data_IF_999032442618
#
_entry.id   IF_999032442618
#
_cell.length_a   1.000
_cell.length_b   1.000
_cell.length_c   1.000
_cell.angle_alpha   90.00
_cell.angle_beta   90.00
_cell.angle_gamma   90.00
#
_symmetry.space_group_name_H-M   'P 1'
#
loop_
_entity.id
_entity.type
_entity.pdbx_description
1 polymer ?
#
# COMPACT_ATOMS: atom_id res chain seq x y z
N UNK A 1 49.55 -16.09 -5.46
CA UNK A 1 48.21 -16.47 -4.58
C UNK A 1 47.97 -15.97 -3.15
N UNK A 2 47.14 -15.23 -2.63
CA UNK A 2 46.69 -15.01 -1.64
C UNK A 2 45.29 -14.98 -1.27
N UNK A 3 45.15 -15.52 -0.43
CA UNK A 3 43.87 -15.77 0.55
C UNK A 3 43.22 -15.01 1.41
N UNK A 4 42.26 -14.36 1.33
CA UNK A 4 41.64 -13.19 2.02
C UNK A 4 40.83 -13.98 2.90
N UNK A 5 41.40 -14.04 4.24
CA UNK A 5 40.47 -14.93 5.33
C UNK A 5 39.13 -13.85 5.67
N UNK A 6 37.81 -14.50 6.09
CA UNK A 6 36.74 -13.24 6.37
C UNK A 6 36.82 -14.01 7.72
N UNK A 7 36.33 -12.91 8.65
CA UNK A 7 36.32 -13.39 10.10
C UNK A 7 35.05 -13.80 10.58
N UNK A 8 34.76 -15.06 11.36
CA UNK A 8 33.74 -15.45 11.95
C UNK A 8 32.73 -15.22 12.84
N UNK A 9 31.70 -14.46 12.33
CA UNK A 9 30.59 -13.85 12.99
C UNK A 9 30.24 -14.39 14.02
N UNK A 10 30.11 -13.99 15.39
CA UNK A 10 29.46 -14.96 16.34
C UNK A 10 28.26 -15.28 16.52
N UNK A 11 27.99 -16.60 15.95
CA UNK A 11 26.21 -16.41 16.22
C UNK A 11 25.78 -16.76 17.67
N UNK A 12 25.08 -15.66 17.49
CA UNK A 12 24.42 -15.85 19.03
C UNK A 12 23.05 -16.69 18.90
N UNK A 13 22.95 -17.80 20.05
CA UNK A 13 22.31 -18.64 20.43
C UNK A 13 20.84 -18.31 21.15
N UNK A 14 19.70 -18.29 20.64
CA UNK A 14 18.67 -17.85 21.87
C UNK A 14 18.18 -19.36 22.34
N UNK A 15 17.83 -19.07 23.62
CA UNK A 15 17.84 -20.30 24.46
C UNK A 15 16.39 -20.70 24.49
N UNK A 16 15.47 -21.03 23.39
CA UNK A 16 14.42 -21.54 23.44
C UNK A 16 14.34 -22.92 22.77
N UNK A 17 14.56 -23.98 23.25
CA UNK A 17 14.86 -25.37 22.47
C UNK A 17 14.10 -26.30 23.33
N UNK A 18 12.89 -26.79 23.76
CA UNK A 18 12.56 -28.37 23.72
C UNK A 18 11.06 -28.72 23.42
N UNK A 19 10.56 -29.77 23.83
CA UNK A 19 9.33 -30.18 23.19
C UNK A 19 8.76 -30.74 21.39
N UNK A 20 9.07 -31.67 21.10
CA UNK A 20 7.67 -32.81 20.27
C UNK A 20 7.93 -31.96 18.73
N UNK A 21 7.81 -33.21 17.67
CA UNK A 21 8.02 -34.64 17.75
C UNK A 21 6.55 -34.91 17.31
N UNK A 22 6.78 -35.96 15.93
CA UNK A 22 6.24 -36.97 15.25
C UNK A 22 5.47 -36.14 14.26
N UNK A 23 4.81 -36.54 13.29
CA UNK A 23 5.23 -37.48 12.35
C UNK A 23 4.19 -37.82 11.13
N UNK A 24 4.25 -37.77 9.51
CA UNK A 24 4.01 -38.23 8.57
C UNK A 24 2.23 -38.08 8.22
N UNK A 25 1.73 -38.39 6.81
CA UNK A 25 1.63 -38.81 5.62
C UNK A 25 1.15 -37.89 4.54
N UNK A 26 0.94 -37.77 3.41
CA UNK A 26 1.50 -38.73 1.96
C UNK A 26 -0.45 -38.82 2.07
N UNK A 27 -1.49 -38.89 0.57
CA UNK A 27 -0.53 -38.44 -0.15
C UNK A 27 -1.70 -38.18 -2.04
N UNK A 28 -1.03 -38.07 -2.82
CA UNK A 28 -1.64 -38.07 -4.24
C UNK A 28 -2.94 -37.00 -5.01
N UNK A 29 -3.00 -37.31 -6.01
CA UNK A 29 -3.81 -36.63 -7.38
C UNK A 29 -4.54 -37.09 -7.85
N UNK A 30 -5.81 -37.00 -9.02
CA UNK A 30 -5.84 -37.34 -10.16
C UNK A 30 -6.55 -35.80 -11.01
N UNK A 31 -6.76 -36.13 -12.57
CA UNK A 31 -6.87 -34.91 -13.26
C UNK A 31 -8.20 -35.37 -14.21
N UNK A 32 -8.94 -34.57 -14.98
CA UNK A 32 -9.33 -35.38 -16.58
C UNK A 32 -10.24 -34.33 -17.03
N UNK A 33 -10.78 -33.43 -18.08
CA UNK A 33 -9.84 -33.81 -19.71
C UNK A 33 -10.58 -33.10 -20.54
N UNK A 34 -10.08 -32.78 -21.46
CA UNK A 34 -10.65 -31.78 -22.49
C UNK A 34 -11.38 -32.32 -23.92
N UNK A 35 -12.30 -31.14 -24.33
CA UNK A 35 -12.16 -31.13 -25.96
C UNK A 35 -13.07 -29.55 -26.23
N UNK A 36 -12.44 -28.74 -26.93
CA UNK A 36 -11.93 -28.38 -28.63
C UNK A 36 -13.15 -28.54 -29.37
N UNK A 37 -13.91 -27.43 -30.46
CA UNK A 37 -13.86 -26.67 -31.28
C UNK A 37 -14.18 -25.13 -31.08
N UNK A 38 -13.63 -24.49 -31.89
CA UNK A 38 -13.35 -23.85 -33.32
C UNK A 38 -14.10 -24.06 -34.38
N UNK A 39 -14.22 -22.88 -34.73
CA UNK A 39 -14.35 -22.45 -36.49
C UNK A 39 -14.18 -20.52 -36.41
N UNK A 40 -14.11 -19.81 -36.88
CA UNK A 40 -14.26 -18.61 -37.63
C UNK A 40 -13.91 -18.33 -38.89
N UNK A 41 -14.06 -17.44 -40.21
CA UNK A 41 -14.14 -16.28 -39.92
C UNK A 41 -14.68 -15.18 -40.99
N UNK A 42 -13.70 -13.78 -41.07
CA UNK A 42 -14.65 -12.93 -41.84
C UNK A 42 -15.66 -12.31 -42.36
N UNK A 43 -15.86 -10.82 -42.96
CA UNK A 43 -15.28 -9.85 -43.20
C UNK A 43 -16.14 -8.40 -43.19
N UNK A 44 -15.29 -7.49 -43.31
CA UNK A 44 -14.96 -5.97 -43.85
C UNK A 44 -16.04 -5.11 -44.08
N UNK A 45 -16.34 -4.30 -43.90
CA UNK A 45 -16.64 -2.61 -44.22
C UNK A 45 -17.73 -2.60 -44.85
N UNK A 46 -18.69 -1.00 -44.60
CA UNK A 46 -19.21 -0.47 -45.37
C UNK A 46 -19.65 0.41 -44.74
N UNK A 47 -19.38 1.82 -45.58
CA UNK A 47 -20.23 3.29 -45.34
C UNK A 47 -20.03 4.38 -46.06
N UNK A 48 -21.17 4.88 -46.85
CA UNK A 48 -20.82 6.63 -46.68
C UNK A 48 -22.43 6.82 -46.95
N UNK A 49 -22.36 8.49 -46.10
CA UNK A 49 -23.37 9.12 -46.48
C UNK A 49 -24.07 9.45 -47.36
N UNK A 50 -25.57 10.39 -47.39
CA UNK A 50 -25.67 11.39 -46.85
C UNK A 50 -27.04 12.21 -46.41
N UNK A 51 -27.87 13.30 -45.72
CA UNK A 51 -27.61 14.48 -45.65
C UNK A 51 -29.03 14.95 -44.14
N UNK A 52 -29.01 16.05 -44.39
CA UNK A 52 -29.23 17.18 -44.83
C UNK A 52 -29.79 18.36 -43.44
N UNK A 53 -30.13 19.66 -43.73
CA UNK A 53 -30.68 20.65 -42.75
C UNK A 53 -31.11 21.77 -43.81
N UNK A 54 -32.13 22.49 -42.55
CA UNK A 54 -32.33 24.12 -42.85
C UNK A 54 -32.86 24.39 -41.50
N UNK A 55 -31.28 25.73 -41.69
CA UNK A 55 -31.69 27.29 -41.16
C UNK A 55 -32.65 27.99 -40.44
N UNK A 56 -33.15 28.52 -38.92
CA UNK A 56 -32.87 29.03 -38.84
C UNK A 56 -33.43 30.79 -39.14
N UNK A 57 -33.99 32.33 -38.29
CA UNK A 57 -32.95 33.00 -37.87
C UNK A 57 -33.26 33.38 -36.51
N UNK A 58 -32.34 33.70 -35.46
CA UNK A 58 -31.31 34.67 -35.57
C UNK A 58 -31.71 35.96 -35.12
N UNK A 59 -31.41 36.47 -34.02
CA UNK A 59 -31.14 37.92 -33.62
C UNK A 59 -29.65 38.47 -32.70
N UNK A 60 -28.91 39.76 -32.56
CA UNK A 60 -27.52 39.76 -32.39
C UNK A 60 -27.20 41.14 -32.04
N UNK A 61 -26.33 41.18 -30.92
CA UNK A 61 -25.45 42.49 -31.15
C UNK A 61 -26.35 43.32 -30.07
N UNK A 62 -25.83 44.58 -29.16
CA UNK A 62 -24.36 44.46 -29.08
C UNK A 62 -23.86 45.28 -27.92
N UNK A 63 -22.45 45.29 -27.12
CA UNK A 63 -22.42 45.74 -26.19
C UNK A 63 -22.02 46.56 -24.76
N UNK A 64 -22.31 47.24 -23.81
CA UNK A 64 -21.82 48.56 -23.22
C UNK A 64 -20.97 47.92 -22.07
N UNK A 65 -20.54 49.32 -21.58
CA UNK A 65 -19.46 49.19 -20.46
C UNK A 65 -19.00 49.05 -19.06
N UNK A 66 -17.65 49.46 -18.20
CA UNK A 66 -17.83 49.66 -17.07
C UNK A 66 -18.11 49.79 -16.25
N UNK A 67 -18.87 49.36 -15.03
CA UNK A 67 -19.34 49.83 -14.02
C UNK A 67 -19.15 49.27 -12.77
N UNK A 68 -18.12 49.69 -11.62
CA UNK A 68 -18.00 49.42 -10.41
C UNK A 68 -18.61 49.40 -8.67
N UNK A 69 -19.82 48.44 -8.80
CA UNK A 69 -21.08 48.92 -7.79
C UNK A 69 -20.58 48.01 -6.87
N UNK A 70 -20.58 49.43 -5.25
CA UNK A 70 -20.44 48.92 -3.93
C UNK A 70 -21.88 48.59 -3.56
N UNK A 71 -21.68 47.36 -2.93
CA UNK A 71 -23.46 46.73 -2.32
C UNK A 71 -23.16 47.40 -0.60
N UNK A 72 -24.72 47.02 -0.16
CA UNK A 72 -24.58 47.92 0.71
C UNK A 72 -24.74 47.16 1.98
N UNK A 73 -24.52 47.62 3.27
CA UNK A 73 -24.44 46.74 4.63
C UNK A 73 -25.79 47.53 4.95
N UNK A 74 -26.45 46.21 5.77
CA UNK A 74 -27.14 46.51 6.67
C UNK A 74 -27.88 44.62 6.82
N UNK A 75 -28.66 44.42 7.57
CA UNK A 75 -28.07 43.76 9.11
C UNK A 75 -27.81 42.65 9.57
N UNK A 76 -27.91 42.60 11.02
CA UNK A 76 -27.61 41.10 11.69
C UNK A 76 -29.30 40.60 11.96
N UNK A 77 -29.55 39.50 11.65
CA UNK A 77 -30.80 38.58 12.50
C UNK A 77 -30.34 37.49 12.75
N UNK A 78 -30.19 37.17 14.05
CA UNK A 78 -29.67 35.45 14.37
C UNK A 78 -30.87 34.55 14.62
N UNK A 79 -30.74 33.30 13.92
CA UNK A 79 -31.13 32.18 13.65
C UNK A 79 -30.82 31.16 14.21
N UNK A 80 -30.72 30.71 15.16
CA UNK A 80 -29.88 29.80 15.49
C UNK A 80 -30.29 28.09 15.65
N UNK A 81 -30.85 27.91 14.70
CA UNK A 81 -31.33 26.46 13.96
C UNK A 81 -29.66 25.80 14.42
N UNK A 82 -30.55 24.73 15.54
CA UNK A 82 -28.91 23.92 15.91
C UNK A 82 -28.66 22.26 14.84
N UNK A 83 -27.90 22.94 14.01
CA UNK A 83 -26.63 21.75 13.57
C UNK A 83 -26.30 21.23 14.74
N UNK A 84 -26.38 19.96 14.97
CA UNK A 84 -25.40 19.04 15.56
C UNK A 84 -24.09 19.18 15.69
N UNK A 85 -22.96 19.92 16.45
CA UNK A 85 -21.62 20.52 16.05
C UNK A 85 -21.04 19.16 16.98
N UNK A 86 -20.40 18.35 16.55
CA UNK A 86 -19.58 17.02 16.84
C UNK A 86 -18.84 18.01 17.23
N UNK A 87 -17.94 17.90 18.23
CA UNK A 87 -17.03 18.81 19.16
C UNK A 87 -15.55 18.22 18.72
N UNK A 88 -15.29 18.45 17.32
CA UNK A 88 -13.82 17.91 16.80
C UNK A 88 -12.58 17.95 16.44
N UNK A 89 -11.89 17.31 17.52
CA UNK A 89 -10.16 17.30 17.18
C UNK A 89 -9.88 18.48 17.16
N UNK A 90 -9.66 19.18 18.01
CA UNK A 90 -8.70 20.18 18.14
C UNK A 90 -7.08 20.01 18.82
N UNK A 91 -6.50 18.97 19.11
CA UNK A 91 -5.57 18.73 19.58
C UNK A 91 -4.35 18.08 19.05
N UNK A 92 -3.14 18.96 18.96
CA UNK A 92 -1.95 18.69 18.12
C UNK A 92 -0.60 18.23 18.90
N UNK A 93 -0.22 17.44 18.22
CA UNK A 93 1.03 16.66 19.28
C UNK A 93 2.01 17.18 18.64
N UNK A 94 3.49 18.16 18.36
CA UNK A 94 4.60 18.65 17.62
C UNK A 94 5.46 17.32 17.78
N UNK A 95 5.63 16.73 19.28
CA UNK A 95 7.03 15.77 19.63
C UNK A 95 6.12 14.27 20.00
N UNK A 96 5.98 13.61 19.25
CA UNK A 96 5.79 12.09 19.68
C UNK A 96 6.97 11.08 19.19
N UNK A 97 7.05 9.65 19.95
CA UNK A 97 7.95 8.85 19.16
C UNK A 97 6.77 7.17 18.40
N UNK A 98 7.60 7.31 17.50
CA UNK A 98 6.58 6.19 16.88
C UNK A 98 6.07 5.02 17.31
N UNK A 99 6.22 4.57 18.61
CA UNK A 99 5.32 3.84 19.63
C UNK A 99 4.49 4.49 20.55
N UNK A 100 4.61 5.73 20.55
CA UNK A 100 3.97 6.95 21.15
C UNK A 100 2.44 6.88 19.77
N UNK A 101 2.72 6.95 18.99
CA UNK A 101 1.54 7.24 18.32
C UNK A 101 0.39 6.48 18.02
N UNK A 102 0.49 5.38 18.80
CA UNK A 102 -1.02 4.44 18.83
C UNK A 102 -1.55 4.64 20.26
N UNK A 103 -1.12 5.35 21.23
CA UNK A 103 -1.22 6.13 22.72
C UNK A 103 -2.01 7.86 22.66
N UNK A 104 -2.30 8.11 21.10
CA UNK A 104 -3.02 9.10 20.96
C UNK A 104 -4.40 9.11 21.82
N UNK A 105 -4.48 10.45 22.76
CA UNK A 105 -6.12 10.80 23.09
C UNK A 105 -6.84 10.69 22.41
N UNK A 106 -8.32 10.58 22.84
CA UNK A 106 -8.94 11.24 21.62
C UNK A 106 -9.31 12.31 21.09
N UNK A 107 -8.91 12.36 19.79
CA UNK A 107 -8.67 14.09 19.61
C UNK A 107 -7.30 14.84 19.62
N UNK A 108 -6.53 13.99 19.81
CA UNK A 108 -4.63 14.48 19.22
C UNK A 108 -4.32 13.30 18.13
N UNK A 109 -3.78 14.43 17.36
CA UNK A 109 -3.16 13.91 16.10
C UNK A 109 -2.18 14.36 15.74
N UNK A 110 -0.86 13.84 15.03
CA UNK A 110 -0.08 14.70 15.02
C UNK A 110 -0.08 15.52 13.51
N UNK A 111 0.20 16.29 13.24
CA UNK A 111 0.17 17.40 12.17
C UNK A 111 1.51 17.17 10.82
N UNK A 112 0.76 16.54 9.88
CA UNK A 112 1.73 16.63 8.92
C UNK A 112 1.26 17.66 7.48
N UNK A 113 2.35 18.24 7.64
CA UNK A 113 2.42 19.43 6.39
C UNK A 113 3.39 19.06 5.24
N UNK A 114 2.59 19.38 4.24
CA UNK A 114 3.31 18.83 2.41
C UNK A 114 3.86 19.96 1.94
N UNK A 115 4.92 20.05 0.95
CA UNK A 115 5.26 21.02 0.26
C UNK A 115 4.61 20.89 -1.20
N UNK A 116 4.92 21.89 -2.50
CA UNK A 116 4.31 22.10 -3.75
C UNK A 116 4.93 20.86 -4.33
N UNK A 117 5.65 20.03 -4.18
CA UNK A 117 6.06 18.86 -4.42
C UNK A 117 4.88 17.33 -4.12
N UNK A 118 4.58 17.57 -2.96
CA UNK A 118 3.45 16.43 -2.12
C UNK A 118 4.22 15.57 -1.52
N UNK A 119 5.38 16.11 -1.01
CA UNK A 119 6.07 15.62 -0.32
C UNK A 119 5.83 15.99 1.85
N UNK A 120 4.95 14.86 2.55
CA UNK A 120 5.16 15.41 3.45
C UNK A 120 6.91 15.90 3.88
N UNK A 121 7.08 17.18 5.00
CA UNK A 121 8.51 17.44 5.69
C UNK A 121 8.47 17.58 6.84
N UNK A 122 9.36 18.17 7.77
CA UNK A 122 9.47 18.66 8.79
C UNK A 122 9.49 17.48 9.76
N UNK A 123 9.75 17.84 10.97
CA UNK A 123 9.95 16.65 12.31
C UNK A 123 8.60 15.36 11.84
N UNK A 124 7.64 15.77 11.65
CA UNK A 124 6.26 14.73 11.19
C UNK A 124 6.34 13.75 10.74
N UNK A 125 7.49 14.26 9.26
CA UNK A 125 7.79 13.18 7.87
C UNK A 125 8.35 11.83 8.75
N UNK A 126 9.64 12.27 9.19
CA UNK A 126 10.49 11.05 10.23
C UNK A 126 9.38 10.43 10.74
N UNK A 127 8.58 10.99 11.57
CA UNK A 127 7.72 10.25 12.79
C UNK A 127 6.67 9.18 11.73
N UNK A 128 5.89 10.17 10.24
CA UNK A 128 5.37 9.21 9.90
C UNK A 128 5.52 8.07 8.89
N UNK A 129 7.11 8.38 8.25
CA UNK A 129 7.68 7.31 7.56
C UNK A 129 8.37 6.26 8.43
N UNK A 130 8.63 6.54 10.04
CA UNK A 130 8.64 5.44 11.37
C UNK A 130 7.58 4.50 10.76
N UNK A 131 6.37 5.26 11.41
CA UNK A 131 5.09 4.82 11.52
C UNK A 131 4.32 3.68 10.55
N UNK A 132 4.45 4.29 9.31
CA UNK A 132 4.32 3.44 7.92
C UNK A 132 5.05 2.16 7.83
N UNK A 133 6.46 2.04 8.38
CA UNK A 133 7.45 1.40 8.62
C UNK A 133 7.13 0.29 9.85
N UNK A 134 6.35 0.36 10.85
CA UNK A 134 5.87 -0.42 12.03
C UNK A 134 4.56 -1.14 11.21
N UNK A 135 3.88 -0.35 10.34
CA UNK A 135 2.58 -1.01 9.78
C UNK A 135 2.75 -1.93 8.48
N UNK A 136 3.76 -1.77 8.13
CA UNK A 136 4.69 -2.46 6.71
C UNK A 136 5.34 -3.88 7.38
N UNK A 137 5.62 -3.50 8.57
CA UNK A 137 6.61 -5.19 9.29
C UNK A 137 5.44 -5.94 10.02
N UNK A 138 4.16 -5.17 10.12
CA UNK A 138 3.38 -6.34 10.62
C UNK A 138 2.46 -7.38 9.74
N UNK A 139 2.61 -8.56 10.12
CA UNK A 139 2.19 -9.24 8.82
C UNK A 139 0.82 -9.72 8.79
N UNK A 140 0.14 -9.35 10.43
CA UNK A 140 -1.19 -9.19 10.18
C UNK A 140 -1.75 -8.30 9.60
N UNK A 141 -1.27 -7.12 9.21
CA UNK A 141 -1.83 -5.97 8.17
C UNK A 141 -0.90 -6.25 7.10
N UNK A 142 0.32 -6.21 7.26
CA UNK A 142 1.14 -5.91 5.70
C UNK A 142 1.22 -7.66 4.83
N UNK A 143 0.55 -8.56 5.25
CA UNK A 143 1.08 -9.62 4.99
C UNK A 143 1.87 -10.27 3.97
N UNK A 144 3.07 -10.89 4.13
CA UNK A 144 4.11 -11.01 2.85
C UNK A 144 3.45 -12.24 1.99
N UNK A 145 2.63 -12.69 2.00
CA UNK A 145 2.01 -14.29 1.04
C UNK A 145 1.46 -13.45 -0.56
N UNK A 146 0.79 -11.95 -0.42
CA UNK A 146 0.84 -11.56 -1.77
C UNK A 146 2.10 -11.35 -2.54
N UNK A 147 2.05 -11.77 -3.60
CA UNK A 147 3.34 -11.72 -4.57
C UNK A 147 3.92 -10.07 -5.12
N UNK A 148 2.92 -9.10 -5.29
CA UNK A 148 3.39 -7.37 -5.37
C UNK A 148 2.66 -6.52 -3.83
N UNK A 149 2.50 -5.89 -4.20
CA UNK A 149 2.10 -4.63 -3.61
C UNK A 149 0.94 -4.21 -3.76
N UNK A 150 -0.02 -4.26 -5.48
CA UNK A 150 -1.11 -3.74 -5.73
C UNK A 150 -1.09 -4.77 -7.42
N UNK A 151 -2.51 -4.77 -7.52
CA UNK A 151 -2.63 -5.66 -8.89
C UNK A 151 -3.50 -6.97 -8.50
N UNK A 152 -3.76 -6.95 -9.65
CA UNK A 152 -4.74 -8.50 -9.56
C UNK A 152 -4.17 -9.89 -8.84
N UNK A 153 -2.71 -10.15 -8.25
CA UNK A 153 -2.13 -10.69 -6.93
C UNK A 153 -1.45 -9.78 -6.45
N UNK A 154 -1.85 -8.36 -5.58
CA UNK A 154 -1.47 -8.06 -5.05
C UNK A 154 -1.92 -7.62 -3.83
N UNK A 155 -1.66 -6.57 -2.84
CA UNK A 155 -2.73 -6.28 -1.89
C UNK A 155 -4.12 -5.98 -2.26
N UNK A 156 -5.27 -6.42 -2.32
CA UNK A 156 -5.98 -5.55 -1.89
C UNK A 156 -6.54 -4.39 -2.01
N UNK A 157 -6.90 -3.28 -2.99
CA UNK A 157 -7.23 -1.98 -2.75
C UNK A 157 -7.54 -1.64 -1.59
N UNK A 158 -9.14 -1.94 -1.50
CA UNK A 158 -9.73 -1.73 0.03
C UNK A 158 -8.37 -2.25 1.18
N UNK A 159 -7.74 -2.69 1.28
CA UNK A 159 -7.01 -3.24 2.73
C UNK A 159 -6.10 -2.22 2.99
N UNK A 160 -6.15 -1.14 1.79
CA UNK A 160 -5.23 -0.18 2.10
C UNK A 160 -5.69 1.09 2.50
N UNK A 161 -7.26 1.16 1.93
CA UNK A 161 -8.27 2.13 1.97
C UNK A 161 -8.70 2.95 3.35
N UNK A 162 -9.29 1.00 3.82
CA UNK A 162 -9.78 0.42 5.24
C UNK A 162 -7.97 1.13 6.27
N UNK A 163 -6.91 0.91 6.11
CA UNK A 163 -6.01 1.02 6.97
C UNK A 163 -5.52 2.52 7.07
N UNK A 164 -5.90 3.50 5.60
CA UNK A 164 -5.67 5.08 5.89
C UNK A 164 -6.81 5.93 6.53
N UNK A 165 -8.21 5.13 6.63
CA UNK A 165 -9.41 5.43 7.10
C UNK A 165 -9.14 5.01 8.59
N UNK A 166 -9.15 3.62 9.26
CA UNK A 166 -9.24 3.60 10.68
C UNK A 166 -7.80 3.42 11.17
N UNK A 167 -6.58 3.75 10.82
CA UNK A 167 -5.22 3.67 11.56
C UNK A 167 -4.73 5.19 11.43
N UNK A 168 -4.65 5.63 10.02
CA UNK A 168 -3.78 7.33 9.67
C UNK A 168 -4.12 8.18 10.06
N UNK A 169 -5.59 8.11 9.58
CA UNK A 169 -6.27 9.62 9.51
C UNK A 169 -6.56 9.48 11.10
N UNK A 170 -7.47 8.91 11.91
CA UNK A 170 -6.74 9.38 13.41
C UNK A 170 -6.07 9.55 14.30
N UNK A 171 -4.88 9.42 13.67
CA UNK A 171 -3.65 9.80 14.59
C UNK A 171 -2.82 11.18 13.95
N UNK A 172 -3.34 10.75 12.26
CA UNK A 172 -2.42 12.43 11.62
C UNK A 172 -3.31 13.15 11.25
N UNK A 173 -2.64 14.57 11.15
CA UNK A 173 -3.44 15.58 10.43
C UNK A 173 -3.05 15.69 9.18
N UNK A 174 -3.33 15.73 8.06
CA UNK A 174 -1.99 15.95 6.65
C UNK A 174 -2.73 17.24 6.16
N UNK A 175 -2.06 18.14 5.80
CA UNK A 175 -1.86 19.33 5.83
C UNK A 175 -2.58 19.36 4.14
N UNK A 176 -3.23 18.67 3.35
CA UNK A 176 -3.29 18.06 2.04
C UNK A 176 -4.33 17.69 1.55
N UNK A 177 -4.86 17.37 0.38
CA UNK A 177 -6.08 16.90 0.32
C UNK A 177 -5.78 15.20 0.34
N UNK A 178 -6.58 14.70 0.76
CA UNK A 178 -6.64 12.84 1.38
C UNK A 178 -5.94 11.92 -0.11
N UNK A 179 -5.98 12.35 -1.39
CA UNK A 179 -5.84 11.72 -2.50
C UNK A 179 -4.56 11.57 -2.51
N UNK A 180 -4.05 12.96 -1.91
CA UNK A 180 -1.79 13.08 -1.89
C UNK A 180 -1.47 12.21 -0.47
N UNK A 181 -2.11 12.53 0.49
CA UNK A 181 -1.83 11.81 2.12
C UNK A 181 -2.18 10.16 1.81
N UNK A 182 -3.03 9.77 0.81
CA UNK A 182 -3.24 8.40 1.06
C UNK A 182 -1.62 7.54 -0.48
N UNK A 183 -1.89 8.63 -1.18
CA UNK A 183 -0.78 8.18 -2.08
C UNK A 183 0.77 7.97 -1.37
N UNK A 184 0.88 8.97 -0.34
CA UNK A 184 2.26 9.31 0.25
C UNK A 184 1.99 8.48 1.04
N UNK A 185 1.52 8.37 2.09
CA UNK A 185 1.66 6.44 3.04
C UNK A 185 1.66 5.51 2.40
N UNK A 186 0.45 5.40 1.14
CA UNK A 186 0.38 4.07 0.35
C UNK A 186 1.87 3.56 -0.38
N UNK A 187 2.23 4.75 -0.92
CA UNK A 187 3.86 4.96 -1.33
C UNK A 187 5.20 4.36 0.00
N UNK A 188 4.78 4.72 0.99
CA UNK A 188 5.38 4.68 2.34
C UNK A 188 5.22 3.36 2.75
N UNK A 189 4.80 2.92 2.91
CA UNK A 189 4.13 1.29 3.44
C UNK A 189 5.01 0.35 2.25
N UNK A 190 4.30 0.18 0.89
CA UNK A 190 5.07 -0.44 0.14
C UNK A 190 6.32 -0.82 0.07
N UNK A 191 6.96 0.37 -0.04
CA UNK A 191 8.18 0.31 -0.09
C UNK A 191 9.26 -0.61 0.79
N UNK A 192 8.32 0.01 2.22
CA UNK A 192 8.36 -0.94 3.41
C UNK A 192 8.71 -1.99 3.89
N UNK A 193 7.46 -2.47 3.35
CA UNK A 193 7.32 -4.40 2.76
C UNK A 193 7.70 -4.59 2.06
N UNK A 194 8.18 -4.27 0.69
CA UNK A 194 9.23 -4.70 0.15
C UNK A 194 10.44 -4.79 0.71
N UNK A 195 11.08 -3.95 1.32
CA UNK A 195 12.75 -4.00 2.59
C UNK A 195 12.30 -5.02 3.27
N UNK A 196 11.47 -5.13 3.82
CA UNK A 196 11.11 -6.09 4.83
C UNK A 196 10.99 -7.30 4.32
N UNK A 197 10.34 -7.65 3.67
CA UNK A 197 9.55 -8.98 2.46
C UNK A 197 11.78 -9.26 2.05
N UNK A 198 11.88 -8.82 1.59
CA UNK A 198 13.71 -9.07 1.41
C UNK A 198 14.66 -9.50 2.02
N UNK A 199 14.30 -8.68 3.42
CA UNK A 199 14.89 -8.60 4.52
C UNK A 199 14.40 -9.92 5.15
N UNK A 200 13.44 -10.19 4.90
CA UNK A 200 13.28 -11.83 5.56
C UNK A 200 13.37 -12.77 4.57
N UNK A 201 13.64 -12.44 3.39
CA UNK A 201 14.41 -13.66 2.39
C UNK A 201 15.92 -14.05 2.36
N UNK A 202 16.60 -12.73 3.28
CA UNK A 202 18.08 -12.77 3.42
C UNK A 202 18.49 -13.46 4.77
N UNK A 203 17.30 -13.47 5.42
CA UNK A 203 17.46 -13.60 6.35
C UNK A 203 17.50 -15.39 7.22
N UNK A 204 16.12 -15.56 6.13
CA UNK A 204 16.09 -17.17 6.08
C UNK A 204 15.69 -18.07 5.23
N UNK A 205 16.20 -17.49 4.32
CA UNK A 205 16.50 -19.04 2.81
C UNK A 205 17.81 -19.13 2.83
N UNK A 206 18.13 -20.49 3.19
CA UNK A 206 19.43 -21.40 2.61
C UNK A 206 19.17 -21.94 1.90
N UNK A 207 20.12 -21.99 0.75
CA UNK A 207 20.26 -22.61 -0.29
C UNK A 207 20.44 -23.88 -0.25
N UNK A 208 21.28 -24.25 0.89
CA UNK A 208 21.44 -25.68 0.86
C UNK A 208 20.34 -26.66 1.59
N UNK A 209 19.49 -25.88 2.05
CA UNK A 209 18.25 -26.53 2.31
C UNK A 209 16.59 -26.88 1.34
N UNK A 210 16.55 -27.90 2.16
CA UNK A 210 14.90 -28.36 0.81
C UNK A 210 13.94 -27.29 1.53
N UNK A 211 13.09 -27.16 0.75
CA UNK A 211 11.72 -26.41 1.01
C UNK A 211 11.17 -26.21 2.08
N UNK A 212 10.61 -27.37 2.23
CA UNK A 212 10.18 -27.96 3.92
C UNK A 212 11.26 -27.32 5.02
N UNK A 213 12.12 -27.59 5.12
CA UNK A 213 13.25 -27.22 5.99
C UNK A 213 13.22 -25.60 5.67
N UNK A 214 13.63 -24.72 4.78
CA UNK A 214 13.10 -23.51 4.89
C UNK A 214 12.21 -22.62 5.23
N UNK A 215 10.69 -24.02 5.02
CA UNK A 215 9.15 -23.19 5.77
C UNK A 215 9.06 -23.31 7.03
N UNK A 216 10.30 -25.08 7.30
CA UNK A 216 9.78 -24.66 9.08
C UNK A 216 10.66 -23.74 9.97
N UNK A 217 11.85 -23.35 9.30
CA UNK A 217 12.86 -22.62 10.09
C UNK A 217 12.76 -20.98 10.32
N UNK A 218 10.88 -20.33 10.19
CA UNK A 218 10.81 -19.10 10.48
C UNK A 218 10.50 -19.16 11.87
N UNK A 219 11.13 -17.36 11.98
CA UNK A 219 10.62 -17.02 13.07
C UNK A 219 9.16 -16.87 13.76
N UNK A 220 9.13 -17.38 15.28
CA UNK A 220 7.96 -17.05 15.59
C UNK A 220 6.89 -15.34 15.93
N UNK A 221 7.47 -14.86 15.02
CA UNK A 221 6.48 -13.40 15.04
C UNK A 221 5.84 -13.51 13.33
N UNK A 222 5.96 -14.26 12.22
CA UNK A 222 5.69 -14.68 11.35
C UNK A 222 4.21 -16.00 11.14
N UNK A 223 3.59 -15.76 10.68
CA UNK A 223 2.72 -16.92 10.63
C UNK A 223 2.96 -17.50 9.06
N UNK A 224 2.79 -19.17 9.65
CA UNK A 224 3.75 -20.08 8.79
C UNK A 224 3.29 -20.03 7.26
N UNK A 225 1.97 -20.12 7.25
CA UNK A 225 1.05 -20.33 6.17
C UNK A 225 1.20 -18.93 4.95
N UNK A 226 1.67 -17.72 5.54
CA UNK A 226 2.18 -16.69 4.57
C UNK A 226 3.24 -16.40 4.11
N UNK A 227 4.43 -17.26 5.34
CA UNK A 227 5.73 -17.85 5.03
C UNK A 227 5.99 -18.74 4.16
N UNK A 228 5.10 -19.64 4.09
CA UNK A 228 5.25 -20.46 3.21
C UNK A 228 4.28 -20.21 1.69
N UNK A 229 3.69 -19.56 1.07
CA UNK A 229 2.93 -18.83 0.65
C UNK A 229 4.40 -17.97 -0.25
N UNK A 230 5.48 -17.28 0.72
CA UNK A 230 6.14 -16.05 0.04
C UNK A 230 7.05 -16.96 -0.36
N UNK A 231 7.82 -17.93 0.24
CA UNK A 231 8.34 -19.64 -0.40
C UNK A 231 8.41 -19.90 -1.47
N UNK A 232 7.28 -20.22 -1.46
CA UNK A 232 6.57 -20.77 -3.01
C UNK A 232 6.76 -20.03 -4.20
N UNK A 233 6.48 -19.01 -3.53
CA UNK A 233 6.48 -17.60 -4.45
C UNK A 233 7.67 -17.18 -5.13
N UNK A 234 8.72 -17.17 -4.34
CA UNK A 234 10.14 -16.77 -4.33
C UNK A 234 10.70 -18.39 -5.22
N UNK A 235 10.42 -19.58 -5.02
CA UNK A 235 10.97 -20.67 -5.57
C UNK A 235 10.33 -20.82 -6.99
N UNK A 236 9.34 -19.67 -7.41
CA UNK A 236 8.73 -20.10 -8.79
C UNK A 236 9.62 -20.14 -10.08
N UNK A 237 9.86 -20.54 -11.09
CA UNK A 237 11.24 -20.65 -11.50
C UNK A 237 10.79 -18.96 -12.34
N UNK A 238 9.56 -18.82 -13.16
CA UNK A 238 9.46 -17.09 -13.35
C UNK A 238 9.66 -15.98 -12.59
N UNK A 239 9.60 -16.00 -10.85
CA UNK A 239 10.52 -15.50 -10.13
C UNK A 239 12.02 -15.67 -10.15
N UNK A 240 12.51 -16.87 -9.73
CA UNK A 240 14.04 -17.18 -9.69
C UNK A 240 14.90 -16.14 -11.25
N UNK A 241 14.24 -16.40 -12.56
CA UNK A 241 14.71 -16.05 -13.33
C UNK A 241 14.76 -14.76 -13.87
N UNK A 242 13.34 -13.68 -13.44
CA UNK A 242 13.40 -12.26 -13.07
C UNK A 242 14.16 -12.06 -11.90
N UNK A 243 14.36 -12.69 -11.05
CA UNK A 243 15.85 -12.05 -9.66
C UNK A 243 16.99 -12.40 -10.06
N UNK A 244 17.32 -13.58 -11.05
CA UNK A 244 18.62 -13.21 -11.94
C UNK A 244 18.68 -12.09 -12.51
N UNK A 245 18.29 -11.67 -13.65
CA UNK A 245 18.51 -10.60 -15.07
C UNK A 245 18.39 -9.24 -14.17
N UNK A 246 17.40 -9.26 -12.98
CA UNK A 246 17.62 -8.18 -11.91
C UNK A 246 19.29 -8.02 -11.18
N UNK A 247 20.09 -8.57 -11.42
CA UNK A 247 21.51 -9.25 -10.70
C UNK A 247 22.23 -8.72 -12.21
N UNK A 248 22.11 -8.86 -13.24
CA UNK A 248 22.87 -8.50 -14.16
C UNK A 248 22.79 -7.70 -15.18
N UNK A 249 22.54 -6.42 -14.48
CA UNK A 249 22.19 -4.81 -14.88
C UNK A 249 22.51 -4.43 -13.43
#
# INVERSE_FOLDING_TARGET
MIASVMPKIKRFKNPLKSANGHASSSTTLVAQDLPVASTNPSQADGVPQQEQTPILPQQEQPPIALQQEQAPILPSNSSATSLHQCPSARYWRVEAKVNEVNNLTVGERIIVDFDAYNSAYGDAQGLLAGYCGSLAIDCNFCSISFERWSGQSGMPKKYMEDCFETILKPRFLFRVCESIAYRYCNSSISKKWATHRQRLWNEYFDPTRSKNEIISNVSSGINKDQWASFVAYRLKPSTMELCRRNKEI
#
